data_IF_720749720709
#
_entry.id   IF_720749720709
#
_cell.length_a   1.000
_cell.length_b   1.000
_cell.length_c   1.000
_cell.angle_alpha   90.00
_cell.angle_beta   90.00
_cell.angle_gamma   90.00
#
_symmetry.space_group_name_H-M   'P 1'
#
loop_
_entity.id
_entity.type
_entity.pdbx_description
1 polymer ?
#
# COMPACT_ATOMS: atom_id res chain seq x y z
N UNK A 1 12.65 30.21 -13.43
CA UNK A 1 10.93 30.69 -13.78
C UNK A 1 10.22 30.54 -12.29
N UNK A 2 9.08 31.03 -12.52
CA UNK A 2 7.97 30.51 -11.36
C UNK A 2 7.35 29.28 -11.75
N UNK A 3 6.86 28.57 -10.73
CA UNK A 3 6.18 26.94 -10.94
C UNK A 3 4.68 27.66 -11.17
N UNK A 4 4.01 27.28 -11.95
CA UNK A 4 2.17 27.35 -12.11
C UNK A 4 1.54 26.58 -11.15
N UNK A 5 0.66 27.07 -10.88
CA UNK A 5 -0.75 26.46 -9.99
C UNK A 5 -0.53 25.20 -9.84
N UNK A 6 -0.66 24.52 -10.90
CA UNK A 6 -0.81 22.60 -11.17
C UNK A 6 0.80 22.27 -10.63
N UNK A 7 1.97 22.68 -10.64
CA UNK A 7 3.22 22.18 -10.22
C UNK A 7 2.65 22.49 -9.27
N UNK A 8 2.79 23.96 -8.14
CA UNK A 8 2.63 24.28 -7.00
C UNK A 8 1.62 22.91 -6.13
N UNK A 9 0.14 22.68 -6.43
CA UNK A 9 -0.90 22.11 -5.80
C UNK A 9 -0.01 20.48 -5.70
N UNK A 10 0.27 20.26 -6.93
CA UNK A 10 1.37 18.66 -6.68
C UNK A 10 2.30 18.46 -6.03
N UNK A 11 3.14 19.39 -5.62
CA UNK A 11 4.06 19.82 -4.77
C UNK A 11 3.99 19.26 -3.26
N UNK A 12 2.43 20.21 -3.24
CA UNK A 12 2.07 19.95 -2.26
C UNK A 12 1.01 18.70 -1.63
N UNK A 13 0.63 17.97 -2.69
CA UNK A 13 0.43 16.70 -2.52
C UNK A 13 1.22 15.56 -2.12
N UNK A 14 2.59 15.69 -2.64
CA UNK A 14 3.43 14.64 -2.44
C UNK A 14 4.60 15.16 -1.29
N UNK A 15 4.27 16.84 -0.54
CA UNK A 15 5.32 16.64 0.91
C UNK A 15 4.86 16.16 1.75
N UNK A 16 3.31 15.59 2.16
CA UNK A 16 3.04 14.89 3.46
C UNK A 16 4.24 13.81 3.50
N UNK A 17 4.56 13.90 5.00
CA UNK A 17 5.92 12.51 6.07
C UNK A 17 5.23 11.70 5.87
N UNK A 18 3.77 11.21 5.69
CA UNK A 18 3.06 10.23 5.30
C UNK A 18 3.64 9.66 4.28
N UNK A 19 3.88 9.70 3.39
CA UNK A 19 4.46 9.60 2.20
C UNK A 19 5.97 8.94 1.75
N UNK A 20 6.68 9.38 3.13
CA UNK A 20 8.09 9.34 3.26
C UNK A 20 8.66 8.80 4.88
N UNK A 21 7.66 7.83 5.51
CA UNK A 21 8.75 7.44 6.51
C UNK A 21 9.64 6.23 6.04
N UNK A 22 10.62 6.30 7.18
CA UNK A 22 11.54 5.13 6.78
C UNK A 22 11.69 4.74 8.24
N UNK A 23 11.83 3.26 8.22
CA UNK A 23 11.96 2.47 9.38
C UNK A 23 13.18 1.53 9.47
N UNK A 24 14.11 1.53 10.32
CA UNK A 24 15.35 0.82 10.24
C UNK A 24 14.98 -0.38 11.15
N UNK A 25 15.49 -1.79 10.70
CA UNK A 25 14.98 -2.55 11.68
C UNK A 25 16.16 -3.02 12.71
N UNK A 26 15.72 -3.38 13.64
CA UNK A 26 16.97 -3.33 14.50
C UNK A 26 18.19 -4.91 13.70
N UNK A 27 19.50 -4.90 14.49
CA UNK A 27 20.09 -5.54 13.94
C UNK A 27 19.91 -6.86 14.75
N UNK A 28 20.49 -8.15 14.63
CA UNK A 28 20.39 -9.11 15.53
C UNK A 28 21.52 -10.02 14.89
N UNK A 29 22.01 -10.76 15.92
CA UNK A 29 23.11 -11.92 15.43
C UNK A 29 23.19 -12.50 13.91
N UNK A 30 22.00 -12.79 13.53
CA UNK A 30 21.91 -13.13 12.29
C UNK A 30 21.79 -12.20 10.98
N UNK A 31 21.59 -10.50 11.25
CA UNK A 31 20.80 -9.92 10.28
C UNK A 31 21.55 -8.51 10.70
N UNK A 32 21.81 -8.09 9.75
CA UNK A 32 22.37 -6.33 9.99
C UNK A 32 21.15 -5.12 9.60
N UNK A 33 21.20 -4.55 9.87
CA UNK A 33 20.08 -3.27 9.77
C UNK A 33 19.54 -2.66 8.42
N UNK A 34 18.30 -3.62 8.19
CA UNK A 34 17.47 -3.03 6.94
C UNK A 34 16.96 -1.88 7.04
N UNK A 35 17.07 -0.75 5.98
CA UNK A 35 15.89 0.31 5.78
C UNK A 35 15.14 -0.56 4.90
N UNK A 36 13.78 0.15 5.64
CA UNK A 36 12.10 0.05 5.02
C UNK A 36 12.05 1.38 4.91
N UNK A 37 11.51 1.66 3.37
CA UNK A 37 10.71 3.37 3.00
C UNK A 37 9.32 2.04 2.92
N UNK A 38 8.42 3.01 3.51
CA UNK A 38 6.79 2.78 2.89
C UNK A 38 6.16 3.94 2.76
N UNK A 39 4.68 3.79 2.73
CA UNK A 39 3.50 5.47 2.67
C UNK A 39 2.29 5.00 3.53
N UNK A 40 1.80 5.73 3.93
CA UNK A 40 0.24 5.64 4.49
C UNK A 40 -0.37 6.47 3.44
N UNK A 41 -1.25 6.14 3.06
CA UNK A 41 -2.70 6.25 2.31
C UNK A 41 -3.82 6.58 3.43
N UNK A 42 -4.61 7.44 3.38
CA UNK A 42 -5.75 7.59 4.20
C UNK A 42 -5.80 8.41 5.52
N UNK A 43 -6.28 7.22 6.49
CA UNK A 43 -6.11 7.74 7.86
C UNK A 43 -4.50 7.59 8.45
N UNK A 44 -4.30 8.66 9.07
CA UNK A 44 -2.91 8.51 9.59
C UNK A 44 -3.07 7.60 10.96
N UNK A 45 -1.59 7.95 11.81
CA UNK A 45 -1.48 6.91 12.58
C UNK A 45 -2.29 6.77 13.96
N UNK A 46 -2.48 5.46 14.49
CA UNK A 46 -3.56 6.06 15.81
C UNK A 46 -5.10 6.08 15.79
N UNK A 47 -5.54 6.55 14.29
CA UNK A 47 -6.84 6.19 14.14
C UNK A 47 -7.64 5.11 13.94
N UNK A 48 -8.68 4.98 15.03
CA UNK A 48 -9.48 3.63 14.56
C UNK A 48 -10.10 3.04 13.16
N UNK A 49 -9.14 2.60 12.45
CA UNK A 49 -9.71 2.13 11.42
C UNK A 49 -9.15 0.79 10.73
N UNK A 50 -9.81 -0.03 9.83
CA UNK A 50 -9.25 -0.81 9.29
C UNK A 50 -7.99 -0.67 8.51
N UNK A 51 -7.16 -1.19 8.49
CA UNK A 51 -5.90 -1.55 7.41
C UNK A 51 -5.35 -2.52 6.63
N UNK A 52 -5.41 -1.71 5.29
CA UNK A 52 -5.17 -2.71 4.40
C UNK A 52 -3.53 -2.34 4.09
N UNK A 53 -2.65 -3.49 3.91
CA UNK A 53 -1.47 -3.51 3.54
C UNK A 53 -1.44 -3.96 1.99
N UNK A 54 -0.44 -3.20 1.02
CA UNK A 54 -0.93 -3.27 -0.14
C UNK A 54 0.48 -3.69 -0.63
N UNK A 55 0.90 -4.89 -0.99
CA UNK A 55 2.27 -5.61 -1.75
C UNK A 55 2.41 -5.47 -2.57
N UNK A 56 2.66 -4.92 -3.83
CA UNK A 56 2.92 -4.39 -5.17
C UNK A 56 4.38 -5.31 -5.18
N UNK A 57 3.85 -6.17 -7.12
CA UNK A 57 5.10 -6.79 -7.19
C UNK A 57 6.32 -6.07 -8.31
N UNK A 58 6.05 -4.47 -8.10
CA UNK A 58 7.25 -3.33 -8.96
C UNK A 58 7.90 -3.07 -7.66
N UNK A 59 8.81 -2.01 -7.89
CA UNK A 59 9.18 -1.36 -7.34
C UNK A 59 8.77 0.14 -7.47
N UNK A 60 8.68 1.01 -6.52
CA UNK A 60 8.09 1.98 -6.10
C UNK A 60 6.74 1.82 -5.32
N UNK A 61 6.57 0.80 -4.88
CA UNK A 61 4.76 1.11 -4.35
C UNK A 61 4.62 1.76 -3.47
N UNK A 62 5.17 2.49 -2.90
CA UNK A 62 4.88 3.48 -1.67
C UNK A 62 4.72 4.78 -2.63
N UNK A 63 4.86 5.00 -3.39
CA UNK A 63 4.58 6.03 -4.57
C UNK A 63 2.61 5.88 -5.18
N UNK A 64 2.55 4.37 -5.18
CA UNK A 64 1.18 4.08 -5.18
C UNK A 64 -0.09 4.95 -4.52
N UNK A 65 0.93 5.35 -2.88
CA UNK A 65 0.04 5.62 -1.96
C UNK A 65 -0.65 7.01 -2.53
N UNK A 66 0.42 7.98 -3.20
CA UNK A 66 -0.59 9.34 -3.99
C UNK A 66 -1.46 9.12 -4.53
N UNK A 67 -1.50 8.36 -5.95
CA UNK A 67 -3.36 7.85 -6.19
C UNK A 67 -3.88 7.59 -5.38
N UNK A 68 -3.92 6.76 -4.24
CA UNK A 68 -5.10 6.41 -3.14
C UNK A 68 -5.35 6.37 -2.15
N UNK A 69 -4.90 7.97 -2.29
CA UNK A 69 -5.05 8.58 -0.69
C UNK A 69 -5.98 9.20 -0.76
N UNK A 70 -6.67 10.00 -1.39
CA UNK A 70 -8.11 10.50 -1.92
C UNK A 70 -9.13 9.48 -1.44
N UNK A 71 -9.09 8.49 -1.72
CA UNK A 71 -9.96 7.70 -1.58
C UNK A 71 -10.15 6.72 -0.19
N UNK A 72 -8.62 6.56 -0.16
CA UNK A 72 -8.47 5.59 1.27
C UNK A 72 -9.17 6.67 2.27
N UNK A 73 -9.03 7.97 2.02
CA UNK A 73 -9.23 8.68 2.98
C UNK A 73 -10.89 8.85 3.08
N UNK A 74 -11.45 9.59 1.57
CA UNK A 74 -12.98 8.95 1.60
C UNK A 74 -13.74 8.25 2.60
N UNK A 75 -13.28 7.09 2.00
CA UNK A 75 -13.78 5.61 2.97
C UNK A 75 -13.29 5.32 3.96
N UNK A 76 -12.19 6.53 4.47
CA UNK A 76 -12.02 6.16 6.49
C UNK A 76 -11.19 4.78 6.40
N UNK A 77 -10.57 4.55 5.58
CA UNK A 77 -9.36 3.04 5.61
C UNK A 77 -7.93 3.95 5.55
N UNK A 78 -6.77 3.16 6.23
CA UNK A 78 -5.42 3.13 6.36
C UNK A 78 -4.65 2.31 5.16
N UNK A 79 -4.96 2.27 4.17
CA UNK A 79 -3.50 1.74 3.70
C UNK A 79 -2.06 1.96 3.40
N UNK A 80 -1.27 0.82 3.72
CA UNK A 80 0.10 0.76 3.68
C UNK A 80 1.09 -0.02 3.12
N UNK A 81 1.36 1.29 1.91
CA UNK A 81 2.53 1.01 0.78
C UNK A 81 3.90 0.16 1.45
N UNK A 82 4.12 -0.11 1.16
CA UNK A 82 5.68 -1.05 1.55
C UNK A 82 6.20 -1.17 0.20
N UNK A 83 7.74 -0.56 0.59
CA UNK A 83 8.58 -1.11 -0.50
C UNK A 83 9.29 -2.18 0.11
N UNK A 84 10.07 -2.81 -1.17
CA UNK A 84 9.93 -4.75 -1.15
C UNK A 84 10.98 -4.90 0.06
N UNK A 85 11.15 -5.81 0.85
CA UNK A 85 10.57 -7.07 0.21
C UNK A 85 9.06 -7.08 0.46
N UNK A 86 7.97 -6.29 0.72
CA UNK A 86 6.60 -6.16 0.53
C UNK A 86 6.41 -6.63 1.87
N UNK A 87 5.53 -7.45 2.05
CA UNK A 87 4.92 -8.69 2.96
C UNK A 87 6.11 -8.43 4.25
N UNK A 88 7.24 -9.05 3.78
CA UNK A 88 8.20 -9.45 5.20
C UNK A 88 8.85 -7.94 5.40
N UNK A 89 9.28 -6.84 5.30
CA UNK A 89 8.96 -5.19 5.29
C UNK A 89 7.43 -4.91 6.20
N UNK A 90 6.67 -5.04 5.80
CA UNK A 90 5.07 -4.87 6.21
C UNK A 90 4.80 -5.73 7.66
N UNK A 91 5.42 -6.59 7.67
CA UNK A 91 5.48 -7.48 9.16
C UNK A 91 6.45 -6.90 10.24
N UNK A 92 7.54 -6.83 9.76
CA UNK A 92 8.50 -6.20 10.19
C UNK A 92 7.98 -4.36 11.02
N UNK A 93 7.45 -3.86 10.08
CA UNK A 93 7.07 -2.71 10.05
C UNK A 93 5.27 -2.97 11.55
N UNK A 94 4.63 -3.81 11.11
CA UNK A 94 4.08 -3.93 12.19
C UNK A 94 3.87 -4.22 13.75
N UNK A 95 5.37 -5.12 13.32
CA UNK A 95 5.88 -5.52 15.03
C UNK A 95 6.21 -4.45 15.75
N UNK A 96 6.94 -3.71 14.77
CA UNK A 96 7.28 -2.75 15.49
C UNK A 96 6.44 -1.09 16.08
N UNK A 97 5.69 -1.33 15.30
CA UNK A 97 4.34 -0.10 14.84
C UNK A 97 3.29 -0.68 14.80
N UNK A 98 2.82 -1.02 16.54
CA UNK A 98 1.10 -1.88 15.83
C UNK A 98 0.44 -0.71 15.88
N UNK A 99 0.73 0.73 16.30
CA UNK A 99 -0.52 2.05 16.00
C UNK A 99 -0.74 2.33 14.72
N UNK A 100 -0.28 1.41 13.52
CA UNK A 100 -0.33 1.55 12.40
C UNK A 100 -1.76 0.21 12.22
N UNK A 101 -2.33 -0.42 13.27
CA UNK A 101 -3.32 -0.57 13.47
C UNK A 101 -5.14 -0.04 14.02
N UNK A 102 -6.08 -0.63 13.72
CA UNK A 102 -6.95 -0.18 15.59
C UNK A 102 -7.10 -0.71 16.27
N UNK A 103 -7.00 -0.02 16.80
CA UNK A 103 -6.83 0.06 18.84
C UNK A 103 -8.09 -0.86 19.58
N UNK A 104 -9.08 -0.37 18.09
CA UNK A 104 -10.29 -1.32 19.06
C UNK A 104 -10.49 -2.89 18.17
N UNK A 105 -9.91 -3.20 17.03
CA UNK A 105 -9.82 -4.06 16.35
C UNK A 105 -9.00 -4.63 15.55
N UNK A 106 -7.78 -4.97 15.80
CA UNK A 106 -6.67 -4.87 15.60
C UNK A 106 -6.90 -6.12 13.84
N UNK A 107 -6.72 -5.45 13.25
CA UNK A 107 -7.11 -6.21 12.09
C UNK A 107 -5.71 -5.94 10.47
N UNK A 108 -5.68 -6.71 9.77
CA UNK A 108 -4.79 -6.44 8.73
C UNK A 108 -5.10 -7.20 7.44
N UNK A 109 -5.72 -6.33 6.61
CA UNK A 109 -6.09 -6.94 5.08
C UNK A 109 -5.09 -7.07 4.17
N UNK A 110 -4.40 -8.33 3.74
CA UNK A 110 -3.45 -8.11 2.86
C UNK A 110 -4.16 -8.05 1.41
N UNK A 111 -3.43 -7.28 0.66
CA UNK A 111 -4.25 -7.56 -0.49
C UNK A 111 -2.87 -7.12 -1.74
N UNK A 112 -2.68 -7.89 -2.64
CA UNK A 112 -1.88 -7.78 -3.59
C UNK A 112 -2.55 -8.05 -5.06
N UNK A 113 -2.23 -7.47 -5.94
CA UNK A 113 -2.72 -7.77 -7.34
C UNK A 113 -1.98 -8.47 -8.26
N UNK A 114 -1.11 -9.33 -7.83
CA UNK A 114 0.17 -10.19 -8.47
C UNK A 114 -0.60 -11.24 -9.36
N UNK A 115 -0.40 -10.76 -10.75
CA UNK A 115 -0.78 -11.79 -11.57
C UNK A 115 0.69 -12.10 -12.67
N UNK A 116 0.85 -13.17 -13.09
CA UNK A 116 1.64 -13.66 -13.85
C UNK A 116 2.61 -12.68 -14.60
N UNK A 117 3.82 -12.56 -14.47
CA UNK A 117 4.18 -11.68 -15.81
C UNK A 117 3.72 -11.86 -17.09
N UNK A 118 3.81 -13.46 -17.39
CA UNK A 118 3.28 -14.01 -18.89
C UNK A 118 1.94 -14.02 -19.70
N UNK A 119 1.24 -12.89 -18.29
CA UNK A 119 -0.27 -13.10 -18.51
C UNK A 119 -0.28 -11.04 -18.96
N UNK A 120 0.61 -10.43 -18.80
CA UNK A 120 0.65 -8.53 -18.69
C UNK A 120 1.95 -8.35 -19.20
N UNK A 121 1.69 -8.00 -20.48
CA UNK A 121 2.28 -6.98 -21.40
C UNK A 121 1.31 -5.85 -21.53
N UNK A 122 1.75 -4.53 -20.52
CA UNK A 122 1.79 -3.65 -20.95
C UNK A 122 2.19 -2.64 -19.01
N UNK A 123 3.22 -2.11 -19.59
CA UNK A 123 3.84 -0.85 -19.68
C UNK A 123 3.21 0.55 -19.13
N UNK A 124 3.59 1.42 -18.00
CA UNK A 124 3.34 2.63 -17.97
C UNK A 124 3.32 3.77 -19.26
N UNK A 125 2.05 3.63 -20.42
CA UNK A 125 2.16 3.81 -21.44
C UNK A 125 1.06 3.95 -22.06
N UNK A 126 -0.35 4.55 -21.09
CA UNK A 126 -1.51 4.80 -21.32
C UNK A 126 -1.80 6.33 -22.06
N UNK A 127 -0.95 6.99 -22.95
CA UNK A 127 -1.13 8.35 -22.97
C UNK A 127 -1.76 8.41 -24.39
N UNK A 128 -3.06 8.85 -24.90
CA UNK A 128 -3.75 9.17 -25.93
C UNK A 128 -4.77 9.46 -25.86
N UNK A 129 -4.29 11.07 -26.26
CA UNK A 129 -5.60 12.15 -26.58
C UNK A 129 -6.57 11.86 -27.22
N UNK A 130 -7.94 12.52 -26.78
CA UNK A 130 -8.82 13.08 -27.64
C UNK A 130 -10.00 13.76 -26.83
N UNK A 131 -10.60 14.48 -27.70
CA UNK A 131 -12.37 15.45 -27.32
C UNK A 131 -12.70 16.25 -26.21
N UNK A 132 -13.49 17.19 -26.30
CA UNK A 132 -14.06 18.09 -25.58
C UNK A 132 -14.69 16.80 -24.01
N UNK A 133 -15.46 16.22 -24.97
CA UNK A 133 -16.62 15.15 -24.25
C UNK A 133 -16.00 14.06 -23.42
N UNK A 134 -14.96 13.62 -23.77
CA UNK A 134 -13.71 12.56 -23.27
C UNK A 134 -12.77 13.42 -22.23
N UNK A 135 -12.41 14.49 -22.48
CA UNK A 135 -11.69 15.50 -21.43
C UNK A 135 -12.83 16.07 -20.66
N UNK A 136 -13.85 15.89 -20.68
CA UNK A 136 -14.84 16.55 -19.24
C UNK A 136 -15.06 15.12 -18.71
N UNK A 137 -15.27 13.86 -18.93
CA UNK A 137 -15.40 12.70 -18.85
C UNK A 137 -14.15 12.32 -18.27
N UNK A 138 -12.96 12.58 -18.31
CA UNK A 138 -11.71 12.84 -17.72
C UNK A 138 -11.52 13.45 -15.78
N UNK A 139 -11.90 14.38 -16.76
CA UNK A 139 -12.14 15.49 -15.14
C UNK A 139 -12.90 15.13 -13.87
N UNK A 140 -13.99 14.68 -14.43
CA UNK A 140 -14.59 13.81 -13.55
C UNK A 140 -14.51 13.03 -12.89
N UNK A 141 -13.71 12.09 -13.20
CA UNK A 141 -13.10 10.92 -13.54
C UNK A 141 -12.19 10.97 -12.46
N UNK A 142 -10.78 11.80 -12.72
CA UNK A 142 -10.23 12.77 -11.68
C UNK A 142 -10.53 13.07 -10.58
N UNK A 143 -11.40 14.07 -10.78
CA UNK A 143 -12.16 14.32 -9.28
C UNK A 143 -12.70 13.54 -8.31
N UNK A 144 -12.97 12.14 -9.28
CA UNK A 144 -13.40 11.19 -8.44
C UNK A 144 -12.74 10.55 -7.52
N UNK A 145 -11.50 10.18 -8.24
CA UNK A 145 -10.77 9.22 -7.99
C UNK A 145 -9.46 10.02 -7.39
N UNK A 146 -9.13 10.89 -7.61
CA UNK A 146 -8.03 11.47 -6.65
C UNK A 146 -8.55 13.20 -6.44
N UNK A 147 -9.70 13.31 -6.15
CA UNK A 147 -10.11 14.86 -5.60
C UNK A 147 -9.58 15.77 -6.24
N UNK A 148 -8.40 15.70 -7.32
CA UNK A 148 -8.16 16.96 -8.39
C UNK A 148 -8.63 16.91 -9.70
N UNK A 149 -7.74 18.37 -10.60
CA UNK A 149 -7.93 18.15 -11.66
C UNK A 149 -7.22 17.46 -12.64
N UNK A 150 -7.34 17.39 -14.04
CA UNK A 150 -6.61 16.64 -14.31
C UNK A 150 -5.18 17.01 -14.76
N UNK A 151 -4.86 18.55 -15.28
CA UNK A 151 -3.62 19.09 -14.54
C UNK A 151 -2.62 18.96 -13.46
N UNK A 152 -3.33 19.21 -12.67
CA UNK A 152 -2.67 18.52 -11.27
C UNK A 152 -2.05 17.20 -11.42
N UNK A 153 -3.49 15.93 -11.22
CA UNK A 153 -2.97 14.62 -11.96
C UNK A 153 -1.92 14.53 -12.70
N UNK A 154 -1.33 15.52 -13.85
CA UNK A 154 -0.36 15.23 -14.60
C UNK A 154 0.88 15.85 -13.99
N UNK A 155 0.97 16.45 -13.53
CA UNK A 155 2.18 17.18 -12.90
C UNK A 155 2.52 16.43 -10.99
N UNK A 156 1.81 15.62 -10.80
CA UNK A 156 2.12 14.76 -9.84
C UNK A 156 2.51 13.34 -10.37
N UNK A 157 1.72 12.86 -11.35
CA UNK A 157 2.15 11.77 -12.07
C UNK A 157 3.93 12.16 -12.44
N UNK A 158 4.10 12.96 -13.44
CA UNK A 158 5.46 13.42 -13.73
C UNK A 158 6.18 13.29 -12.60
N UNK A 159 6.01 14.15 -11.24
CA UNK A 159 6.89 13.94 -10.39
C UNK A 159 7.56 12.67 -9.44
N UNK A 160 6.07 12.21 -9.22
CA UNK A 160 5.70 10.39 -8.92
C UNK A 160 6.50 9.84 -9.71
N UNK A 161 7.02 9.49 -10.89
CA UNK A 161 7.51 9.06 -11.85
C UNK A 161 8.84 9.98 -11.88
N UNK A 162 9.15 11.01 -11.75
CA UNK A 162 10.79 11.33 -11.27
C UNK A 162 11.10 10.74 -10.19
N UNK A 163 10.52 10.35 -9.08
CA UNK A 163 11.12 10.47 -7.79
C UNK A 163 10.98 8.63 -7.77
N UNK A 164 10.16 7.65 -8.59
CA UNK A 164 10.57 6.24 -8.56
C UNK A 164 11.72 5.99 -9.03
N UNK A 165 11.95 6.82 -10.06
CA UNK A 165 12.92 6.73 -10.77
C UNK A 165 14.78 7.30 -10.33
N UNK A 166 14.89 8.45 -9.47
CA UNK A 166 15.46 9.12 -8.98
C UNK A 166 15.82 7.67 -7.78
N UNK A 167 15.05 7.42 -7.05
CA UNK A 167 15.14 6.82 -5.86
C UNK A 167 15.47 5.57 -6.03
N UNK A 168 15.03 4.37 -7.31
CA UNK A 168 15.24 3.21 -7.62
C UNK A 168 15.45 3.31 -8.50
N UNK A 169 16.07 3.58 -9.24
CA UNK A 169 16.99 3.02 -10.46
C UNK A 169 17.21 1.58 -10.88
N UNK A 170 16.88 1.50 -11.85
CA UNK A 170 16.38 -0.08 -12.19
C UNK A 170 17.48 -1.07 -12.71
N UNK A 171 18.85 -0.32 -11.67
CA UNK A 171 20.49 -1.20 -11.30
C UNK A 171 20.54 -0.83 -10.14
N UNK A 172 19.39 -0.17 -8.88
CA UNK A 172 19.76 -0.48 -7.26
C UNK A 172 20.18 -1.82 -6.88
N UNK A 173 20.47 -1.97 -5.54
CA UNK A 173 20.88 -2.96 -5.08
C UNK A 173 19.04 -4.23 -4.58
N UNK A 174 18.35 -3.64 -4.50
CA UNK A 174 16.89 -3.74 -4.06
C UNK A 174 16.26 -4.47 -5.69
N UNK A 175 16.33 -3.90 -6.57
CA UNK A 175 16.10 -4.54 -7.96
C UNK A 175 16.79 -6.26 -7.93
N UNK A 176 18.25 -5.97 -7.46
CA UNK A 176 19.64 -6.89 -7.72
C UNK A 176 18.71 -7.99 -6.71
N UNK A 177 18.48 -7.61 -5.50
CA UNK A 177 17.97 -8.49 -4.31
C UNK A 177 16.58 -8.99 -4.62
N UNK A 178 15.73 -8.78 -5.26
CA UNK A 178 14.43 -9.02 -5.93
C UNK A 178 14.75 -10.14 -6.92
N UNK A 179 15.72 -9.68 -7.91
CA UNK A 179 15.75 -10.94 -8.91
C UNK A 179 16.79 -12.06 -8.66
N UNK A 180 17.33 -12.17 -7.34
CA UNK A 180 18.69 -13.14 -7.10
C UNK A 180 19.42 -12.96 -8.27
N UNK A 181 19.88 -11.57 -8.78
CA UNK A 181 20.32 -12.03 -10.03
C UNK A 181 21.95 -11.67 -9.87
N UNK A 182 22.59 -11.50 -8.59
CA UNK A 182 24.00 -11.83 -8.34
C UNK A 182 24.50 -12.15 -7.14
N UNK A 183 25.75 -12.85 -6.75
CA UNK A 183 25.59 -13.40 -5.37
C UNK A 183 25.56 -12.25 -4.63
N UNK A 184 25.07 -12.64 -3.25
CA UNK A 184 24.96 -11.83 -2.32
C UNK A 184 23.67 -11.00 -2.15
N UNK A 185 23.05 -11.40 -3.16
CA UNK A 185 21.37 -10.82 -3.11
C UNK A 185 20.00 -11.49 -2.05
N UNK A 186 20.87 -12.58 -1.09
CA UNK A 186 20.12 -13.33 -0.30
C UNK A 186 19.06 -12.38 0.39
N UNK A 187 17.53 -12.80 0.54
CA UNK A 187 17.34 -12.05 1.49
C UNK A 187 17.44 -12.61 2.97
N UNK A 188 18.52 -13.17 3.39
CA UNK A 188 18.86 -13.07 4.59
C UNK A 188 17.57 -13.86 4.98
N UNK A 189 17.25 -13.56 6.13
CA UNK A 189 16.19 -14.03 7.37
C UNK A 189 14.94 -13.71 6.60
N UNK A 190 14.89 -12.90 5.65
CA UNK A 190 13.63 -12.07 4.86
C UNK A 190 13.22 -13.51 4.17
N UNK A 191 14.56 -14.11 4.05
CA UNK A 191 13.85 -15.66 2.66
C UNK A 191 13.11 -16.60 3.39
N UNK A 192 12.80 -16.55 5.22
CA UNK A 192 12.05 -17.57 5.76
C UNK A 192 10.85 -16.51 6.22
N UNK A 193 9.83 -16.70 5.23
CA UNK A 193 8.44 -16.05 5.44
C UNK A 193 7.54 -16.92 6.68
N UNK A 194 7.65 -17.97 6.80
CA UNK A 194 6.85 -18.92 7.95
C UNK A 194 8.24 -18.61 8.95
N UNK A 195 9.14 -18.69 9.30
CA UNK A 195 9.55 -17.71 10.42
C UNK A 195 9.45 -16.98 10.88
N UNK A 196 9.20 -15.74 9.85
CA UNK A 196 9.00 -14.69 10.17
C UNK A 196 7.10 -14.43 10.93
N UNK A 197 6.47 -15.44 10.40
CA UNK A 197 4.91 -15.56 10.99
C UNK A 197 4.93 -16.01 11.99
N UNK A 198 5.75 -17.07 12.39
CA UNK A 198 6.15 -17.76 13.73
C UNK A 198 6.53 -16.48 15.22
N UNK A 199 7.73 -15.21 14.34
CA UNK A 199 7.80 -14.56 15.09
C UNK A 199 6.62 -13.50 15.33
N UNK A 200 5.57 -13.43 14.47
CA UNK A 200 4.77 -12.31 14.25
C UNK A 200 3.38 -12.95 15.47
N UNK A 201 3.49 -14.27 14.93
CA UNK A 201 2.37 -15.05 16.35
C UNK A 201 3.00 -14.60 17.77
N UNK A 202 4.03 -14.92 18.13
CA UNK A 202 4.84 -15.08 19.25
C UNK A 202 4.77 -13.71 20.10
N UNK A 203 4.59 -12.94 19.13
CA UNK A 203 4.75 -11.56 19.27
C UNK A 203 2.99 -10.85 19.88
N UNK A 204 2.07 -11.36 18.69
CA UNK A 204 0.46 -11.13 18.82
C UNK A 204 0.14 -11.94 20.34
N UNK A 205 0.64 -13.18 20.54
CA UNK A 205 0.61 -14.08 21.59
C UNK A 205 0.67 -13.28 22.51
N UNK A 206 1.79 -12.77 23.00
CA UNK A 206 1.86 -12.22 24.04
C UNK A 206 0.95 -10.70 24.73
N UNK A 207 0.77 -10.02 23.40
CA UNK A 207 -0.13 -8.77 23.07
C UNK A 207 -1.68 -9.01 23.61
N UNK A 208 -2.13 -10.51 23.52
CA UNK A 208 -3.69 -10.85 23.75
C UNK A 208 -3.34 -11.18 25.07
N UNK A 209 -2.54 -11.58 25.83
CA UNK A 209 -2.28 -11.59 27.19
C UNK A 209 -2.81 -10.79 27.92
N UNK A 210 -2.32 -9.38 27.32
CA UNK A 210 -2.05 -8.11 27.87
C UNK A 210 -3.75 -7.58 27.45
N UNK A 211 -4.14 -7.24 26.52
CA UNK A 211 -4.76 -6.88 26.17
C UNK A 211 -6.25 -7.53 25.67
N UNK A 212 -6.21 -8.51 25.68
CA UNK A 212 -7.51 -9.72 25.37
C UNK A 212 -7.99 -9.72 23.99
N UNK A 213 -7.69 -9.10 23.36
CA UNK A 213 -7.88 -9.27 21.29
C UNK A 213 -7.18 -9.65 20.78
N UNK A 214 -7.75 -10.75 20.06
CA UNK A 214 -6.85 -11.32 18.96
C UNK A 214 -6.79 -10.33 17.95
N UNK A 215 -5.50 -10.88 17.01
CA UNK A 215 -5.02 -10.19 15.93
C UNK A 215 -5.98 -10.44 14.76
N UNK A 216 -6.63 -9.96 13.49
CA UNK A 216 -6.96 -10.19 12.48
C UNK A 216 -6.24 -10.66 11.52
N UNK A 217 -5.96 -11.59 10.14
CA UNK A 217 -5.44 -11.36 9.43
C UNK A 217 -6.26 -11.80 7.69
N UNK A 218 -6.69 -10.98 6.95
CA UNK A 218 -7.43 -10.82 6.18
C UNK A 218 -6.72 -10.98 4.95
N UNK A 219 -6.74 -11.93 4.00
CA UNK A 219 -6.36 -12.66 2.83
C UNK A 219 -7.55 -11.71 1.70
N UNK A 220 -6.68 -11.01 0.88
CA UNK A 220 -7.51 -10.73 -0.15
C UNK A 220 -6.71 -10.36 -1.47
N UNK A 221 -7.18 -11.35 -2.81
CA UNK A 221 -6.54 -11.23 -4.36
C UNK A 221 -6.32 -12.95 -4.46
N UNK A 222 -5.59 -13.05 -5.40
CA UNK A 222 -5.21 -14.06 -6.56
C UNK A 222 -4.20 -14.33 -6.11
N UNK A 223 -3.76 -15.57 -4.84
CA UNK A 223 -3.31 -16.68 -5.18
C UNK A 223 -1.91 -17.10 -4.25
N UNK A 224 -1.05 -15.89 -4.12
CA UNK A 224 0.21 -16.32 -3.11
C UNK A 224 0.57 -16.35 -1.74
N UNK A 225 -0.21 -15.89 -1.13
CA UNK A 225 -0.29 -15.69 0.46
C UNK A 225 -0.86 -16.92 1.54
N UNK A 226 -1.52 -17.79 0.61
CA UNK A 226 -2.60 -18.59 1.85
C UNK A 226 -1.71 -19.73 2.33
N UNK A 227 -0.76 -19.96 1.30
CA UNK A 227 0.50 -21.00 1.94
C UNK A 227 1.16 -20.71 3.14
N UNK A 228 1.70 -19.43 3.30
CA UNK A 228 2.45 -18.86 4.55
C UNK A 228 1.58 -18.57 5.54
N UNK A 229 0.21 -18.28 5.22
CA UNK A 229 -0.66 -18.18 6.32
C UNK A 229 -2.24 -18.81 6.12
N UNK A 230 -1.92 -20.23 6.81
CA UNK A 230 -3.14 -21.21 7.43
C UNK A 230 -3.63 -21.11 9.24
N UNK A 231 -4.68 -20.95 9.55
CA UNK A 231 -4.93 -20.97 10.74
C UNK A 231 -4.24 -21.94 11.63
N UNK A 232 -3.60 -23.09 11.08
CA UNK A 232 -2.77 -23.75 11.97
C UNK A 232 -1.32 -23.41 12.29
N UNK A 233 -0.60 -22.38 11.03
CA UNK A 233 0.44 -22.26 11.54
C UNK A 233 0.47 -20.46 12.43
N UNK A 234 -0.77 -19.97 12.63
CA UNK A 234 -0.56 -19.02 13.12
C UNK A 234 -0.98 -18.95 15.04
N UNK A 235 -1.49 -19.84 14.98
CA UNK A 235 -1.62 -20.58 16.64
C UNK A 235 -2.95 -19.37 17.05
N UNK A 236 -3.55 -19.64 18.68
CA UNK A 236 -4.42 -19.29 18.58
C UNK A 236 -4.77 -17.64 18.76
N UNK A 237 -4.11 -16.51 18.72
CA UNK A 237 -3.86 -15.88 18.74
C UNK A 237 -3.77 -14.86 17.77
N UNK A 238 -4.00 -15.07 15.98
CA UNK A 238 -4.46 -14.91 14.89
C UNK A 238 -5.56 -15.68 14.38
N UNK A 239 -6.35 -14.60 13.93
CA UNK A 239 -7.62 -15.46 13.26
C UNK A 239 -7.42 -14.67 11.35
N UNK A 240 -7.23 -16.16 10.97
CA UNK A 240 -7.11 -15.96 9.95
C UNK A 240 -8.02 -16.23 8.63
N UNK A 241 -8.54 -15.15 8.01
CA UNK A 241 -9.55 -15.03 7.03
C UNK A 241 -9.28 -15.24 5.65
N UNK A 242 -9.86 -15.70 4.66
CA UNK A 242 -9.73 -15.69 3.42
C UNK A 242 -10.50 -15.31 2.23
N UNK A 243 -10.36 -14.49 1.63
CA UNK A 243 -11.56 -14.33 0.72
C UNK A 243 -10.81 -13.94 -0.98
N UNK A 244 -11.30 -15.15 -1.78
CA UNK A 244 -10.88 -15.13 -2.66
C UNK A 244 -12.23 -14.08 -3.91
N UNK A 245 -10.82 -13.05 -4.05
CA UNK A 245 -11.87 -12.56 -5.38
C UNK A 245 -12.33 -12.51 -6.82
N UNK A 246 -13.38 -12.56 -7.12
CA UNK A 246 -13.24 -12.59 -8.78
C UNK A 246 -13.08 -11.73 -9.93
N UNK A 247 -12.14 -11.89 -10.71
CA UNK A 247 -12.21 -10.32 -11.83
C UNK A 247 -11.42 -9.45 -11.43
N UNK A 248 -10.21 -9.24 -10.84
CA UNK A 248 -9.37 -8.38 -10.47
C UNK A 248 -8.25 -8.51 -11.54
N UNK A 249 -8.10 -7.64 -12.61
CA UNK A 249 -6.51 -7.29 -13.42
C UNK A 249 -5.96 -6.70 -12.81
N UNK A 250 -4.27 -6.20 -13.41
CA UNK A 250 -3.35 -5.38 -12.45
C UNK A 250 -4.06 -3.76 -12.87
N UNK A 251 -4.88 -3.58 -14.03
CA UNK A 251 -5.04 -2.16 -14.34
C UNK A 251 -6.24 -1.75 -13.43
N UNK A 252 -7.50 -2.35 -12.82
CA UNK A 252 -8.65 -2.26 -12.00
C UNK A 252 -7.99 -2.15 -10.07
N UNK A 253 -6.96 -2.89 -10.01
CA UNK A 253 -6.09 -2.29 -9.31
C UNK A 253 -4.79 -1.25 -8.67
N UNK A 254 -4.47 -0.98 -9.57
CA UNK A 254 -3.80 0.08 -9.83
C UNK A 254 -4.12 1.44 -9.53
N UNK A 255 -5.33 1.45 -10.56
CA UNK A 255 -6.15 2.68 -10.83
C UNK A 255 -7.25 3.17 -10.12
N UNK A 256 -7.25 3.93 -8.45
CA UNK A 256 -8.25 4.72 -8.03
C UNK A 256 -9.85 4.59 -9.28
N UNK A 257 -9.39 5.03 -10.47
CA UNK A 257 -10.51 5.61 -11.13
C UNK A 257 -11.02 4.38 -11.80
N UNK A 258 -10.11 3.13 -11.73
CA UNK A 258 -10.97 1.62 -11.95
C UNK A 258 -11.52 1.64 -10.62
N UNK A 259 -13.16 1.41 -10.55
CA UNK A 259 -13.60 1.62 -9.36
C UNK A 259 -13.72 0.33 -8.82
N UNK A 260 -13.30 -0.60 -9.10
CA UNK A 260 -12.77 -1.99 -7.86
C UNK A 260 -12.38 -1.06 -6.70
N UNK A 261 -10.94 -0.33 -6.74
CA UNK A 261 -10.35 -0.03 -5.31
C UNK A 261 -11.14 0.74 -4.84
N UNK A 262 -12.17 1.77 -5.06
CA UNK A 262 -13.42 2.37 -4.57
C UNK A 262 -14.40 2.00 -3.51
N UNK A 263 -14.32 0.82 -4.38
CA UNK A 263 -15.66 0.04 -3.50
C UNK A 263 -15.08 -0.82 -2.52
N UNK A 264 -13.49 -1.94 -2.72
CA UNK A 264 -13.15 -2.42 -1.98
C UNK A 264 -12.98 -1.32 -0.44
N UNK A 265 -12.30 -0.32 -0.77
CA UNK A 265 -12.08 0.54 0.36
C UNK A 265 -13.82 1.11 0.99
N UNK A 266 -14.93 0.77 0.39
CA UNK A 266 -15.91 1.43 0.56
C UNK A 266 -16.33 0.52 1.75
N UNK A 267 -16.34 -0.56 1.43
CA UNK A 267 -16.86 -2.42 1.88
C UNK A 267 -15.96 -2.13 3.32
N UNK A 268 -14.39 -2.44 2.90
CA UNK A 268 -13.53 -2.35 4.08
C UNK A 268 -14.07 -1.10 5.04
N UNK A 269 -14.36 0.63 4.70
CA UNK A 269 -14.58 1.25 5.78
C UNK A 269 -15.98 1.42 6.31
N UNK A 270 -17.16 0.43 5.76
CA UNK A 270 -18.27 0.17 6.43
C UNK A 270 -19.52 0.76 5.60
N UNK A 271 -18.83 1.66 4.40
CA UNK A 271 -20.24 2.64 3.82
C UNK A 271 -19.79 4.04 3.94
N UNK A 272 -19.13 4.19 5.47
CA UNK A 272 -19.14 5.80 5.69
C UNK A 272 -18.15 6.26 5.27
N UNK A 273 -18.58 7.27 4.25
CA UNK A 273 -17.77 8.13 3.36
C UNK A 273 -17.44 9.45 4.81
N UNK A 274 -15.75 9.61 4.94
CA UNK A 274 -15.69 11.11 5.28
C UNK A 274 -15.98 12.25 5.35
N UNK A 275 -16.48 12.53 3.49
CA UNK A 275 -16.82 13.46 3.47
C UNK A 275 -18.00 13.88 3.44
N UNK A 276 -19.00 12.92 3.50
CA UNK A 276 -20.27 13.25 4.03
C UNK A 276 -20.65 14.02 5.01
N UNK A 277 -19.97 13.60 6.55
CA UNK A 277 -19.95 13.82 7.51
C UNK A 277 -19.74 14.86 8.56
N UNK A 278 -18.30 15.21 7.12
CA UNK A 278 -17.89 16.66 7.43
C UNK A 278 -17.71 17.35 6.56
N UNK A 279 -17.96 18.74 6.92
CA UNK A 279 -17.79 19.88 5.71
C UNK A 279 -16.25 20.47 5.95
N UNK A 280 -15.59 19.32 5.34
CA UNK A 280 -14.31 19.64 5.43
C UNK A 280 -14.37 20.51 4.58
N UNK A 281 -13.44 21.84 4.04
CA UNK A 281 -13.10 22.47 3.13
C UNK A 281 -12.19 22.18 2.36
N UNK A 282 -12.54 21.55 1.20
CA UNK A 282 -11.60 21.20 0.15
C UNK A 282 -10.74 22.83 0.29
N UNK A 283 -9.49 21.68 0.74
CA UNK A 283 -8.04 22.42 0.91
C UNK A 283 -7.38 23.07 -0.46
N UNK A 284 -7.95 24.66 -0.82
CA UNK A 284 -7.57 24.97 -1.47
C UNK A 284 -6.18 25.27 -1.84
#
# INVERSE_FOLDING_TARGET
MALSKPEVEANALIAPRKFHPIFVTPVTESRGALRITFAIAGAEEGEDVETIMFYGGMFGVRWQALWQDYLATKHGVRVLFIDRAGTIHGLNILTHHPHLLSPTSPNIIFFSPWVHQSITCVFMLGFASKLPDEKRDEEARCRDGYGIGVDVKHELDKRATKWVFTEQSAANDEARLCLKSVPGTGWLASEDLEGYARVVAAVWQGRIKEAGKKFKINLKGIGCSEKCWSQSKCGSGIEVGVEHMKCADHDSTAAPSGRYIGRMFEEIGGGKSRYATAGFPLRV
#
